data_IF_546854752813
#
_entry.id   IF_546854752813
#
_cell.length_a   1.000
_cell.length_b   1.000
_cell.length_c   1.000
_cell.angle_alpha   90.00
_cell.angle_beta   90.00
_cell.angle_gamma   90.00
#
_symmetry.space_group_name_H-M   'P 1'
#
loop_
_entity.id
_entity.type
_entity.pdbx_description
1 polymer ?
#
# COMPACT_ATOMS: atom_id res chain seq x y z
N UNK A 1 -4.93 12.98 9.97
CA UNK A 1 -5.47 13.02 8.26
C UNK A 1 -6.63 11.40 8.17
N UNK A 2 -7.76 11.44 7.35
CA UNK A 2 -8.01 10.38 7.27
C UNK A 2 -7.73 9.55 6.00
N UNK A 3 -7.26 8.32 6.27
CA UNK A 3 -6.88 7.38 5.32
C UNK A 3 -8.15 7.26 3.76
N UNK A 4 -7.50 7.19 2.59
CA UNK A 4 -8.23 6.59 1.56
C UNK A 4 -7.78 5.87 0.94
N UNK A 5 -8.39 5.05 -0.12
CA UNK A 5 -7.69 4.51 -1.44
C UNK A 5 -7.98 4.99 -2.97
N UNK A 6 -7.09 4.59 -3.11
CA UNK A 6 -7.17 4.64 -4.89
C UNK A 6 -6.91 3.59 -5.70
N UNK A 7 -6.80 2.26 -4.68
CA UNK A 7 -6.40 0.69 -4.71
C UNK A 7 -7.71 -0.11 -4.41
N UNK A 8 -8.09 0.36 -3.45
CA UNK A 8 -9.52 -0.39 -3.74
C UNK A 8 -10.58 0.92 -2.63
N UNK A 9 -11.88 0.22 -3.36
CA UNK A 9 -13.08 1.00 -2.89
C UNK A 9 -13.23 0.63 -1.03
N UNK A 10 -13.11 -0.52 -0.60
CA UNK A 10 -13.01 -1.40 0.67
C UNK A 10 -12.14 -1.54 1.52
N UNK A 11 -11.93 -0.39 2.51
CA UNK A 11 -11.26 -0.39 3.39
C UNK A 11 -11.34 -0.92 5.01
N UNK A 12 -12.19 -1.75 4.81
CA UNK A 12 -13.20 -2.31 5.97
C UNK A 12 -12.93 -3.59 5.69
N UNK A 13 -12.40 -4.35 4.86
CA UNK A 13 -11.96 -6.07 4.59
C UNK A 13 -10.79 -6.00 4.14
N UNK A 14 -10.04 -7.19 4.82
CA UNK A 14 -8.27 -7.09 4.31
C UNK A 14 -8.45 -7.55 2.97
N UNK A 15 -7.38 -7.12 2.32
CA UNK A 15 -7.72 -7.01 0.87
C UNK A 15 -7.25 -8.23 0.29
N UNK A 16 -6.30 -9.53 1.58
CA UNK A 16 -5.99 -10.41 0.90
C UNK A 16 -7.01 -11.72 1.13
N UNK A 17 -7.50 -11.52 2.43
CA UNK A 17 -8.67 -12.57 3.05
C UNK A 17 -9.91 -11.98 3.56
N UNK A 18 -10.34 -11.08 3.03
CA UNK A 18 -11.47 -10.48 3.32
C UNK A 18 -12.22 -10.40 4.72
N UNK A 19 -11.27 -10.43 5.83
CA UNK A 19 -11.69 -10.36 7.37
C UNK A 19 -12.02 -8.83 7.80
N UNK A 20 -12.66 -8.78 8.92
CA UNK A 20 -13.08 -7.33 8.81
C UNK A 20 -12.32 -6.74 10.17
N UNK A 21 -11.67 -7.40 10.70
CA UNK A 21 -10.83 -6.92 11.77
C UNK A 21 -9.24 -6.49 11.27
N UNK A 22 -9.20 -5.06 10.09
CA UNK A 22 -8.53 -4.58 9.63
C UNK A 22 -7.27 -3.39 10.15
N UNK A 23 -6.32 -3.20 9.97
CA UNK A 23 -5.48 -1.72 9.91
C UNK A 23 -5.56 -1.67 8.54
N UNK A 24 -5.29 -0.45 8.48
CA UNK A 24 -4.81 0.71 7.05
C UNK A 24 -3.37 0.68 6.99
N UNK A 25 -2.93 -0.38 6.08
CA UNK A 25 -1.48 -0.08 5.84
C UNK A 25 -0.98 0.60 4.76
N UNK A 26 0.15 1.97 4.89
CA UNK A 26 0.43 2.27 3.45
C UNK A 26 1.07 1.49 2.92
N UNK A 27 1.30 1.43 1.94
CA UNK A 27 1.97 0.76 0.91
C UNK A 27 3.62 0.86 0.95
N UNK A 28 3.84 2.36 0.39
CA UNK A 28 5.06 3.21 0.66
C UNK A 28 5.30 3.29 2.20
N UNK A 29 6.29 2.65 3.20
CA UNK A 29 6.76 3.38 4.44
C UNK A 29 8.01 3.79 4.77
N UNK A 30 8.14 3.70 5.64
CA UNK A 30 9.28 4.64 6.21
C UNK A 30 9.39 5.97 6.28
N UNK A 31 9.92 6.37 6.43
CA UNK A 31 9.71 8.30 7.00
C UNK A 31 9.26 8.75 6.28
N UNK A 32 9.71 9.30 5.24
CA UNK A 32 9.47 10.03 3.66
C UNK A 32 7.93 9.52 3.18
N UNK A 33 7.85 8.19 2.94
CA UNK A 33 7.32 7.88 1.78
C UNK A 33 5.60 7.23 2.82
N UNK A 34 5.78 6.94 3.83
CA UNK A 34 4.69 6.82 4.90
C UNK A 34 3.32 8.02 4.47
N UNK A 35 3.91 9.09 4.47
CA UNK A 35 3.00 10.42 4.39
C UNK A 35 2.60 10.47 2.72
N UNK A 36 3.69 10.29 1.88
CA UNK A 36 3.47 10.32 0.32
C UNK A 36 2.11 9.35 0.10
N UNK A 37 2.26 8.13 0.62
CA UNK A 37 1.44 6.89 0.11
C UNK A 37 -0.31 7.60 1.04
N UNK A 38 -0.23 8.35 2.32
CA UNK A 38 -1.30 8.49 2.69
C UNK A 38 -1.52 10.09 1.49
N UNK A 39 -0.90 10.77 1.43
CA UNK A 39 -1.74 11.71 0.43
C UNK A 39 -2.13 11.10 -0.85
N UNK A 40 -1.03 10.10 -1.23
CA UNK A 40 -1.93 9.86 -3.09
C UNK A 40 -2.46 9.02 -2.56
N UNK A 41 -3.19 8.13 -1.70
CA UNK A 41 -4.13 7.37 -1.80
C UNK A 41 -3.59 5.74 -1.71
N UNK A 42 -2.11 5.25 -1.53
CA UNK A 42 -1.35 4.21 -2.23
C UNK A 42 -1.64 3.65 -0.52
N UNK A 43 -3.32 3.20 0.05
CA UNK A 43 -3.35 2.43 1.51
C UNK A 43 -4.41 1.38 0.94
N UNK A 44 -4.06 0.02 1.78
CA UNK A 44 -4.71 -1.45 1.77
C UNK A 44 -4.91 -2.03 2.93
N UNK A 45 -6.27 -2.37 2.72
CA UNK A 45 -6.58 -2.19 4.32
C UNK A 45 -6.04 -3.86 4.32
N UNK A 46 -5.60 -4.40 5.76
CA UNK A 46 -4.99 -5.99 5.89
C UNK A 46 -5.26 -6.05 6.81
N UNK A 47 -5.47 -7.57 7.18
CA UNK A 47 -6.05 -7.74 8.53
C UNK A 47 -4.80 -8.30 9.66
N UNK A 48 -5.26 -8.08 10.69
CA UNK A 48 -4.20 -7.41 12.02
C UNK A 48 -3.78 -8.99 11.96
N UNK A 49 -4.54 -9.71 12.19
CA UNK A 49 -3.63 -11.38 12.59
C UNK A 49 -2.81 -11.84 11.51
N UNK A 50 -3.07 -11.44 10.20
CA UNK A 50 -2.41 -12.48 9.72
C UNK A 50 -1.48 -11.47 8.60
N UNK A 51 -1.99 -10.16 7.87
CA UNK A 51 -1.61 -9.75 6.75
C UNK A 51 -1.03 -8.49 7.12
N UNK A 52 -0.55 -8.34 7.93
CA UNK A 52 0.05 -6.65 8.37
C UNK A 52 1.02 -7.04 9.37
N UNK A 53 0.98 -6.13 10.63
CA UNK A 53 2.39 -6.27 11.72
C UNK A 53 2.06 -7.21 13.16
N UNK A 54 1.05 -8.55 12.64
CA UNK A 54 0.27 -9.39 13.60
C UNK A 54 1.59 -10.73 13.95
N UNK A 55 2.46 -10.39 12.79
CA UNK A 55 3.36 -12.21 13.32
C UNK A 55 3.82 -12.09 11.58
N UNK A 56 4.67 -13.53 11.59
CA UNK A 56 5.93 -13.54 10.45
C UNK A 56 5.47 -13.66 9.17
N UNK A 57 4.13 -13.71 9.30
CA UNK A 57 3.91 -13.82 7.67
C UNK A 57 2.79 -12.53 7.43
N UNK A 58 2.75 -11.55 8.04
CA UNK A 58 2.34 -10.03 7.93
C UNK A 58 3.28 -9.62 6.96
N UNK A 59 2.76 -8.63 6.81
CA UNK A 59 3.40 -7.94 4.93
C UNK A 59 4.79 -6.91 4.98
N UNK A 60 4.69 -6.54 6.41
CA UNK A 60 6.47 -5.63 6.91
C UNK A 60 7.60 -7.11 6.87
N UNK A 61 7.35 -8.67 7.06
CA UNK A 61 7.62 -10.12 7.08
C UNK A 61 7.77 -10.60 5.62
N UNK A 62 6.50 -10.73 5.21
CA UNK A 62 6.90 -11.01 3.48
C UNK A 62 7.19 -10.39 2.73
N UNK A 63 8.52 -10.41 2.24
CA UNK A 63 8.98 -10.13 1.37
C UNK A 63 8.20 -9.94 -0.17
N UNK A 64 7.44 -11.02 -0.65
CA UNK A 64 6.81 -11.44 -1.58
C UNK A 64 5.76 -10.56 -1.65
N UNK A 65 4.92 -10.50 -0.59
CA UNK A 65 3.58 -10.03 -0.44
C UNK A 65 3.80 -8.36 -0.05
N UNK A 66 4.63 -7.76 -0.07
CA UNK A 66 5.15 -6.17 -0.07
C UNK A 66 5.52 -5.81 -1.36
N UNK A 67 6.45 -6.69 -2.10
CA UNK A 67 6.26 -6.14 -3.19
C UNK A 67 5.18 -6.41 -4.36
N UNK A 68 4.51 -7.27 -4.25
CA UNK A 68 3.00 -7.79 -4.89
C UNK A 68 2.60 -6.46 -4.44
N UNK A 69 2.41 -6.01 -3.87
CA UNK A 69 1.69 -4.74 -3.18
C UNK A 69 2.20 -3.47 -3.41
N UNK A 70 3.42 -3.03 -3.50
CA UNK A 70 4.41 -2.22 -4.14
C UNK A 70 4.05 -1.92 -5.45
N UNK A 71 4.53 -3.03 -6.02
CA UNK A 71 4.29 -3.00 -7.76
C UNK A 71 2.48 -2.67 -8.18
N UNK A 72 2.03 -3.08 -7.76
CA UNK A 72 0.55 -2.73 -7.84
C UNK A 72 0.34 -1.22 -7.24
N UNK A 73 0.44 -0.89 -6.27
CA UNK A 73 -0.02 0.41 -6.15
C UNK A 73 0.86 1.35 -7.29
N UNK A 74 1.82 1.24 -7.81
CA UNK A 74 2.87 1.91 -8.16
C UNK A 74 2.25 2.24 -10.12
N UNK A 75 2.00 1.05 -10.46
CA UNK A 75 0.55 1.01 -11.38
C UNK A 75 -0.76 2.06 -11.46
N UNK A 76 -1.27 1.45 -10.14
CA UNK A 76 -1.76 1.91 -10.03
C UNK A 76 -2.12 3.68 -9.61
N UNK A 77 -1.02 4.15 -9.40
CA UNK A 77 -0.36 5.17 -8.92
C UNK A 77 0.13 6.14 -10.23
N UNK A 78 0.32 5.41 -11.30
CA UNK A 78 0.40 5.85 -12.54
C UNK A 78 -0.81 6.18 -13.40
N UNK A 79 -1.42 5.36 -13.35
CA UNK A 79 -2.81 4.96 -13.91
C UNK A 79 -3.73 6.38 -13.64
N UNK A 80 -3.99 6.10 -11.89
CA UNK A 80 -4.68 7.41 -11.47
C UNK A 80 -4.34 8.73 -11.62
N UNK A 81 -2.93 8.98 -11.46
CA UNK A 81 -3.22 10.28 -11.49
C UNK A 81 -1.88 11.09 -12.89
N UNK A 82 -2.00 9.76 -14.14
CA UNK A 82 -1.75 9.85 -14.94
C UNK A 82 -0.44 10.16 -15.47
N UNK A 83 0.89 9.78 -14.18
CA UNK A 83 2.04 9.38 -14.51
C UNK A 83 2.72 8.89 -14.81
N UNK A 84 4.28 9.16 -15.14
CA UNK A 84 5.33 8.54 -15.77
C UNK A 84 6.21 7.66 -14.40
N UNK A 85 6.77 6.89 -14.97
CA UNK A 85 7.51 5.73 -14.13
C UNK A 85 8.46 6.94 -13.66
N UNK A 86 8.71 8.07 -14.74
CA UNK A 86 10.16 8.63 -13.77
C UNK A 86 9.58 9.55 -12.75
N UNK A 87 8.12 9.97 -12.66
CA UNK A 87 7.51 10.72 -12.03
C UNK A 87 7.02 9.95 -10.56
N UNK A 88 6.73 8.82 -10.91
CA UNK A 88 6.93 8.40 -9.59
C UNK A 88 8.48 7.99 -8.89
N UNK A 89 9.38 7.97 -9.77
CA UNK A 89 10.59 7.79 -8.94
C UNK A 89 10.98 8.81 -8.51
N UNK A 90 10.88 10.02 -8.82
CA UNK A 90 10.90 12.07 -8.36
C UNK A 90 10.51 11.55 -6.97
N UNK A 91 8.74 11.29 -6.74
CA UNK A 91 8.28 11.31 -5.90
C UNK A 91 8.59 9.92 -4.34
N UNK A 92 8.95 8.88 -4.71
CA UNK A 92 9.22 7.97 -3.72
C UNK A 92 10.59 7.47 -3.86
N UNK A 93 11.14 8.15 -4.89
CA UNK A 93 12.53 7.87 -4.95
C UNK A 93 13.36 6.50 -5.70
N UNK A 94 11.90 5.31 -6.06
CA UNK A 94 12.72 4.58 -7.07
C UNK A 94 11.70 3.81 -7.49
N UNK A 95 11.52 3.13 -8.64
CA UNK A 95 10.52 1.77 -8.93
C UNK A 95 10.30 0.83 -8.49
N UNK A 96 9.46 0.65 -8.18
CA UNK A 96 9.17 -1.26 -8.10
C UNK A 96 8.36 -2.03 -9.24
N UNK A 97 8.55 -1.19 -10.32
CA UNK A 97 8.13 -2.39 -11.46
C UNK A 97 9.23 -3.14 -12.43
#
# INVERSE_FOLDING_TARGET
MKRYSIITKDLEHCIECGRSNVEKHEVFFGTANRRLSIEDGLVIPLCKAEHHAGNLIGIHKDQELNEKWKKIAQEKWQEYYGRTKEDFIKRYGRSYL
#
